data_IF_662469230274
#
_entry.id   IF_662469230274
#
_cell.length_a   1.000
_cell.length_b   1.000
_cell.length_c   1.000
_cell.angle_alpha   90.00
_cell.angle_beta   90.00
_cell.angle_gamma   90.00
#
_symmetry.space_group_name_H-M   'P 1'
#
loop_
_entity.id
_entity.type
_entity.pdbx_description
1 polymer ?
#
# COMPACT_ATOMS: atom_id res chain seq x y z
N UNK A 1 68.97 53.28 15.43
CA UNK A 1 68.19 51.98 14.64
C UNK A 1 68.87 50.93 15.22
N UNK A 2 67.82 50.59 16.50
CA UNK A 2 68.15 49.21 16.82
C UNK A 2 68.42 48.01 16.27
N UNK A 3 68.84 47.23 15.95
CA UNK A 3 69.12 45.98 15.39
C UNK A 3 67.71 45.00 15.82
N UNK A 4 66.52 44.69 15.28
CA UNK A 4 65.66 43.70 16.77
C UNK A 4 66.42 41.90 16.32
N UNK A 5 66.17 41.67 17.48
CA UNK A 5 66.90 40.65 18.31
C UNK A 5 66.46 39.15 17.66
N UNK A 6 67.37 38.16 16.76
CA UNK A 6 67.21 37.55 16.29
C UNK A 6 66.27 36.37 17.08
N UNK A 7 66.51 35.89 18.37
CA UNK A 7 65.91 35.21 19.04
C UNK A 7 64.49 35.36 18.99
N UNK A 8 64.07 36.98 19.37
CA UNK A 8 62.86 37.04 19.34
C UNK A 8 61.96 36.85 18.10
N UNK A 9 62.68 37.02 16.61
CA UNK A 9 62.09 36.59 15.17
C UNK A 9 61.85 35.54 15.21
N UNK A 10 62.96 34.53 15.39
CA UNK A 10 62.95 32.95 15.65
C UNK A 10 61.41 32.12 16.25
N UNK A 11 61.43 32.63 18.23
CA UNK A 11 60.38 32.65 18.61
C UNK A 11 58.66 32.75 17.94
N UNK A 12 58.75 33.98 17.40
CA UNK A 12 57.60 34.42 16.91
C UNK A 12 57.15 33.41 15.46
N UNK A 13 58.10 33.45 14.35
CA UNK A 13 58.19 32.50 13.73
C UNK A 13 57.49 30.91 13.90
N UNK A 14 58.36 30.74 15.04
CA UNK A 14 58.11 29.13 15.27
C UNK A 14 56.58 28.85 15.41
N UNK A 15 56.60 30.32 17.07
CA UNK A 15 54.96 30.68 17.55
C UNK A 15 53.81 29.97 16.50
N UNK A 16 54.28 31.00 15.09
CA UNK A 16 52.62 30.60 14.49
C UNK A 16 53.20 29.91 13.46
N UNK A 17 53.95 29.02 13.22
CA UNK A 17 54.25 27.56 12.71
C UNK A 17 53.32 26.24 13.25
N UNK A 18 53.56 26.58 14.90
CA UNK A 18 53.03 25.84 15.75
C UNK A 18 51.42 25.71 15.76
N UNK A 19 50.52 26.88 15.70
CA UNK A 19 49.68 27.59 15.88
C UNK A 19 48.46 26.57 14.53
N UNK A 20 49.34 27.05 13.24
CA UNK A 20 48.86 26.36 12.26
C UNK A 20 48.35 24.63 11.93
N UNK A 21 48.93 24.46 12.84
CA UNK A 21 49.10 22.53 12.65
C UNK A 21 47.48 22.16 13.41
N UNK A 22 46.35 23.14 13.68
CA UNK A 22 45.72 22.61 14.84
C UNK A 22 44.31 22.91 14.41
N UNK A 23 43.79 23.16 13.20
CA UNK A 23 42.62 23.63 12.83
C UNK A 23 42.19 22.82 11.78
N UNK A 24 41.47 21.79 12.23
CA UNK A 24 41.64 20.24 12.04
C UNK A 24 39.75 20.14 11.64
N UNK A 25 39.13 20.80 11.04
CA UNK A 25 38.32 20.79 10.78
C UNK A 25 37.23 20.94 9.25
N UNK A 26 37.85 20.18 8.80
CA UNK A 26 37.73 20.30 6.93
C UNK A 26 36.23 19.83 7.22
N UNK A 27 35.57 20.64 6.77
CA UNK A 27 34.16 20.62 6.25
C UNK A 27 33.79 20.40 4.51
N UNK A 28 33.15 19.34 4.43
CA UNK A 28 32.62 18.88 3.06
C UNK A 28 30.68 19.00 3.22
N UNK A 29 30.55 20.16 2.06
CA UNK A 29 29.17 19.62 1.43
C UNK A 29 29.05 19.01 0.52
N UNK A 30 27.99 18.19 0.87
CA UNK A 30 27.68 16.93 -0.25
C UNK A 30 25.93 17.03 -0.43
N UNK A 31 25.98 17.54 -1.91
CA UNK A 31 24.77 17.84 -2.44
C UNK A 31 24.33 16.05 -3.45
N UNK A 32 23.35 15.71 -3.17
CA UNK A 32 23.13 14.32 -3.70
C UNK A 32 21.55 14.63 -4.88
N UNK A 33 21.98 15.22 -5.79
CA UNK A 33 21.24 15.55 -6.89
C UNK A 33 20.27 14.17 -7.65
N UNK A 34 18.54 14.09 -6.82
CA UNK A 34 17.74 12.90 -7.76
C UNK A 34 16.71 13.46 -8.99
N UNK A 35 17.07 13.12 -9.63
CA UNK A 35 15.71 13.44 -10.72
C UNK A 35 14.74 11.92 -11.15
N UNK A 36 13.91 12.45 -11.38
CA UNK A 36 13.00 11.58 -11.87
C UNK A 36 11.95 11.96 -12.89
N UNK A 37 12.19 11.00 -14.08
CA UNK A 37 11.13 11.80 -15.12
C UNK A 37 10.30 10.09 -15.62
N UNK A 38 8.87 10.50 -15.72
CA UNK A 38 7.78 9.62 -15.80
C UNK A 38 6.64 10.24 -17.29
N UNK A 39 6.73 9.62 -17.92
CA UNK A 39 6.08 9.72 -18.95
C UNK A 39 4.84 8.50 -19.03
N UNK A 40 3.33 9.24 -19.46
CA UNK A 40 2.00 8.43 -19.39
C UNK A 40 1.71 8.54 -20.39
N UNK A 41 1.07 7.68 -21.32
CA UNK A 41 0.55 7.41 -21.86
C UNK A 41 -1.16 6.77 -22.01
N UNK A 42 -2.52 6.89 -22.62
CA UNK A 42 -3.49 6.32 -22.23
C UNK A 42 -4.01 6.40 -23.65
N UNK A 43 -4.91 5.19 -24.10
CA UNK A 43 -5.52 4.89 -25.03
C UNK A 43 -6.82 4.43 -24.43
N UNK A 44 -8.39 5.20 -24.57
CA UNK A 44 -8.93 4.01 -24.45
C UNK A 44 -10.25 4.33 -25.79
N UNK A 45 -10.83 3.17 -25.81
CA UNK A 45 -12.10 3.02 -27.16
C UNK A 45 -12.70 1.90 -26.41
N UNK A 46 -14.09 2.36 -26.02
CA UNK A 46 -15.15 1.65 -25.47
C UNK A 46 -16.38 1.42 -26.68
N UNK A 47 -17.02 0.48 -26.73
CA UNK A 47 -18.23 0.22 -27.74
C UNK A 47 -19.08 -0.86 -26.53
N UNK A 48 -20.78 -0.12 -26.43
CA UNK A 48 -21.76 -0.71 -26.08
C UNK A 48 -22.92 -0.40 -26.79
N UNK A 49 -23.55 -1.40 -27.10
CA UNK A 49 -24.78 -1.35 -27.78
C UNK A 49 -25.67 -2.51 -27.08
N UNK A 50 -26.71 -2.36 -27.51
CA UNK A 50 -28.04 -2.87 -27.27
C UNK A 50 -29.46 -3.19 -28.24
N UNK A 51 -29.74 -4.17 -28.38
CA UNK A 51 -31.10 -4.29 -29.38
C UNK A 51 -32.03 -4.73 -28.41
N UNK A 52 -33.30 -4.70 -28.02
CA UNK A 52 -34.22 -4.82 -27.35
C UNK A 52 -35.26 -5.55 -28.65
N UNK A 53 -36.18 -6.13 -28.29
CA UNK A 53 -37.42 -7.01 -29.38
C UNK A 53 -38.24 -7.47 -28.48
N UNK A 54 -39.48 -7.64 -29.14
CA UNK A 54 -40.42 -7.59 -28.16
C UNK A 54 -40.97 -9.35 -27.59
N UNK A 55 -39.64 -10.03 -27.68
CA UNK A 55 -39.57 -11.50 -26.94
C UNK A 55 -38.15 -11.95 -26.53
N UNK A 56 -37.48 -10.51 -26.97
CA UNK A 56 -35.94 -10.79 -25.97
C UNK A 56 -34.80 -9.50 -26.02
N UNK A 57 -33.84 -9.74 -25.87
CA UNK A 57 -32.99 -8.48 -25.89
C UNK A 57 -31.11 -8.98 -26.10
N UNK A 58 -30.10 -8.52 -26.66
CA UNK A 58 -29.40 -8.45 -26.75
C UNK A 58 -28.51 -7.30 -26.00
N UNK A 59 -27.31 -7.65 -25.31
CA UNK A 59 -26.42 -6.63 -24.44
C UNK A 59 -25.20 -6.50 -24.86
N UNK A 60 -24.28 -5.92 -25.28
CA UNK A 60 -23.02 -5.85 -25.80
C UNK A 60 -22.16 -4.53 -24.73
N UNK A 61 -20.98 -4.90 -23.92
CA UNK A 61 -20.67 -3.78 -23.08
C UNK A 61 -21.66 -3.22 -21.89
N UNK A 62 -20.66 -3.38 -21.03
CA UNK A 62 -21.66 -2.92 -19.50
C UNK A 62 -20.82 -1.48 -18.94
N UNK A 63 -21.58 -1.29 -17.77
CA UNK A 63 -21.06 -0.26 -17.11
C UNK A 63 -20.03 -0.53 -16.12
N UNK A 64 -18.92 0.31 -16.87
CA UNK A 64 -17.67 0.32 -16.58
C UNK A 64 -16.81 -0.34 -17.73
N UNK A 65 -16.58 0.20 -18.78
CA UNK A 65 -15.58 0.62 -19.91
C UNK A 65 -14.45 0.34 -18.73
N UNK A 66 -13.26 -0.81 -18.95
CA UNK A 66 -12.04 -1.02 -18.31
C UNK A 66 -11.55 0.04 -17.97
N UNK A 67 -11.50 0.64 -17.37
CA UNK A 67 -10.04 1.95 -16.77
C UNK A 67 -8.91 1.65 -17.21
N UNK A 68 -8.58 2.17 -18.14
CA UNK A 68 -6.92 1.72 -18.08
C UNK A 68 -6.16 1.49 -16.67
N UNK A 69 -5.54 0.39 -16.40
CA UNK A 69 -4.82 0.45 -15.23
C UNK A 69 -3.34 1.60 -15.05
N UNK A 70 -2.90 1.69 -16.05
CA UNK A 70 -1.77 2.66 -16.43
C UNK A 70 -2.20 3.64 -16.78
N UNK A 71 -1.52 4.79 -16.72
CA UNK A 71 -1.66 6.01 -17.14
C UNK A 71 -2.41 7.31 -17.03
N UNK A 72 -2.84 7.41 -15.90
CA UNK A 72 -4.05 8.19 -14.85
C UNK A 72 -4.87 8.74 -16.18
N UNK A 73 -5.68 7.91 -16.19
CA UNK A 73 -6.80 7.78 -17.23
C UNK A 73 -7.30 9.03 -16.47
N UNK A 74 -7.78 9.94 -17.33
CA UNK A 74 -8.96 11.18 -16.32
C UNK A 74 -10.40 10.84 -17.61
N UNK A 75 -11.58 10.44 -17.04
CA UNK A 75 -12.97 9.76 -17.59
C UNK A 75 -13.54 10.84 -18.07
N UNK A 76 -13.22 12.38 -17.29
CA UNK A 76 -13.87 13.54 -18.66
C UNK A 76 -13.04 13.46 -19.60
N UNK A 77 -12.03 13.68 -20.04
CA UNK A 77 -10.65 13.42 -21.13
C UNK A 77 -11.33 12.21 -22.28
N UNK A 78 -12.59 12.61 -22.71
CA UNK A 78 -12.89 12.18 -24.30
C UNK A 78 -14.07 12.10 -24.73
N UNK A 79 -14.10 11.09 -26.35
CA UNK A 79 -15.73 11.98 -26.58
C UNK A 79 -16.66 10.33 -26.45
N UNK A 80 -17.61 10.80 -26.21
CA UNK A 80 -18.84 10.21 -26.47
C UNK A 80 -20.21 10.03 -27.33
N UNK A 81 -20.12 9.49 -28.06
CA UNK A 81 -20.88 9.47 -29.07
C UNK A 81 -21.96 8.38 -29.23
N UNK A 82 -23.46 8.38 -29.43
CA UNK A 82 -24.25 7.39 -29.25
C UNK A 82 -25.29 7.67 -29.99
N UNK A 83 -26.33 6.90 -30.49
CA UNK A 83 -27.50 6.85 -31.35
C UNK A 83 -28.80 5.80 -30.94
N UNK A 84 -29.84 6.16 -31.03
CA UNK A 84 -30.86 5.17 -29.76
C UNK A 84 -31.70 5.20 -31.30
N UNK A 85 -32.11 4.21 -31.77
CA UNK A 85 -33.20 3.96 -32.77
C UNK A 85 -34.25 3.31 -32.25
N UNK A 86 -35.75 3.03 -32.78
CA UNK A 86 -36.85 2.83 -32.24
C UNK A 86 -37.58 2.53 -33.32
N UNK A 87 -38.13 1.27 -33.55
CA UNK A 87 -38.60 1.20 -35.20
C UNK A 87 -39.65 -0.37 -35.16
N UNK A 88 -41.01 -0.75 -35.21
CA UNK A 88 -41.05 -1.56 -35.42
C UNK A 88 -41.46 -2.87 -34.14
N UNK A 89 -41.49 -2.35 -32.85
CA UNK A 89 -41.44 -2.95 -32.35
C UNK A 89 -40.00 -3.55 -31.68
N UNK A 90 -38.85 -3.46 -32.47
CA UNK A 90 -37.48 -2.83 -31.94
C UNK A 90 -37.13 -1.79 -30.84
N UNK A 91 -36.35 -1.76 -30.23
CA UNK A 91 -35.52 -0.45 -30.25
C UNK A 91 -34.00 -0.88 -29.28
N UNK A 92 -33.23 0.18 -29.82
CA UNK A 92 -31.98 -0.21 -29.54
C UNK A 92 -31.11 1.21 -29.13
N UNK A 93 -29.66 0.57 -29.21
CA UNK A 93 -28.91 1.46 -28.90
C UNK A 93 -27.47 1.41 -29.21
N UNK A 94 -26.51 2.37 -29.77
CA UNK A 94 -25.20 2.17 -29.98
C UNK A 94 -24.14 3.26 -29.06
N UNK A 95 -23.65 2.93 -28.45
CA UNK A 95 -22.64 4.22 -27.70
C UNK A 95 -20.75 3.51 -28.06
N UNK A 96 -20.16 4.87 -28.32
CA UNK A 96 -18.85 4.71 -28.42
C UNK A 96 -17.94 5.82 -27.66
N UNK A 97 -17.42 5.12 -26.74
CA UNK A 97 -16.63 6.74 -26.26
C UNK A 97 -15.14 5.95 -26.76
N UNK A 98 -14.00 7.04 -26.92
CA UNK A 98 -12.80 7.09 -27.31
C UNK A 98 -12.25 8.47 -26.32
N UNK A 99 -11.15 8.00 -25.67
CA UNK A 99 -10.36 8.98 -25.15
C UNK A 99 -8.74 8.73 -25.03
N UNK A 100 -8.05 9.46 -25.76
CA UNK A 100 -6.65 9.81 -25.56
C UNK A 100 -5.94 10.69 -24.65
N UNK A 101 -4.80 10.45 -23.80
CA UNK A 101 -4.20 11.28 -23.53
C UNK A 101 -2.69 11.17 -23.11
N UNK A 102 -1.85 12.19 -22.29
CA UNK A 102 -0.19 11.94 -22.77
C UNK A 102 -0.16 12.86 -21.41
N UNK A 103 0.91 12.29 -20.12
CA UNK A 103 1.29 12.85 -18.84
C UNK A 103 2.77 12.62 -18.89
N UNK A 104 3.15 13.66 -18.98
CA UNK A 104 4.84 13.66 -18.45
C UNK A 104 4.99 14.44 -17.35
N UNK A 105 5.77 13.83 -15.98
CA UNK A 105 6.13 14.21 -14.92
C UNK A 105 7.72 14.34 -15.06
N UNK A 106 8.51 15.90 -13.87
CA UNK A 106 9.31 15.38 -14.50
C UNK A 106 9.90 16.03 -12.71
N UNK A 107 10.53 15.53 -12.07
CA UNK A 107 10.72 15.88 -10.56
C UNK A 107 12.50 15.98 -10.87
N UNK A 108 12.77 17.02 -10.02
CA UNK A 108 13.89 17.56 -9.53
C UNK A 108 14.55 17.89 -8.11
N UNK A 109 15.40 17.04 -7.51
CA UNK A 109 15.40 17.37 -5.95
C UNK A 109 17.22 17.24 -5.80
N UNK A 110 18.04 17.99 -4.89
CA UNK A 110 18.89 18.42 -4.65
C UNK A 110 18.88 18.11 -3.18
N UNK A 111 19.11 17.24 -2.80
CA UNK A 111 19.29 17.44 -1.12
C UNK A 111 20.50 17.55 -1.25
N UNK A 112 21.26 18.52 -0.28
CA UNK A 112 22.28 18.97 0.32
C UNK A 112 22.91 18.78 1.72
N UNK A 113 23.62 18.46 2.32
CA UNK A 113 24.25 18.28 3.23
C UNK A 113 25.68 18.73 4.06
N UNK A 114 25.98 19.66 4.93
CA UNK A 114 27.56 20.02 4.91
C UNK A 114 27.99 19.31 6.22
N UNK A 115 28.93 18.39 6.09
CA UNK A 115 29.70 17.63 7.48
C UNK A 115 30.82 18.13 7.74
N UNK A 116 31.24 17.96 9.14
CA UNK A 116 32.64 18.20 9.05
C UNK A 116 33.18 16.71 9.37
N UNK A 117 34.81 16.60 8.91
CA UNK A 117 35.42 15.32 9.17
C UNK A 117 35.21 14.25 10.03
N UNK A 118 34.90 13.01 10.13
CA UNK A 118 34.48 12.17 11.11
C UNK A 118 33.03 12.24 11.32
N UNK A 119 32.74 12.94 11.26
CA UNK A 119 30.86 13.15 11.83
C UNK A 119 30.03 13.00 10.77
N UNK A 120 29.44 11.58 11.00
CA UNK A 120 27.94 11.18 10.28
C UNK A 120 27.18 12.14 10.57
N UNK A 121 26.17 12.44 9.12
CA UNK A 121 25.03 13.25 9.40
C UNK A 121 24.49 13.04 8.18
N UNK A 122 22.60 13.33 8.38
CA UNK A 122 21.65 12.78 7.76
C UNK A 122 21.03 13.76 7.69
N UNK A 123 20.29 13.65 6.27
CA UNK A 123 18.93 14.54 5.89
C UNK A 123 17.92 13.80 5.62
N UNK A 124 16.97 14.32 6.30
CA UNK A 124 15.18 13.66 5.93
C UNK A 124 14.18 14.41 5.47
N UNK A 125 13.49 14.71 4.13
CA UNK A 125 12.69 15.25 4.03
C UNK A 125 11.42 14.75 3.58
N UNK A 126 10.40 14.17 4.50
CA UNK A 126 9.29 13.02 4.41
C UNK A 126 8.16 12.91 5.47
N UNK A 127 6.94 12.75 5.65
CA UNK A 127 6.09 12.53 6.40
C UNK A 127 6.29 11.10 7.11
N UNK A 128 6.41 11.11 8.64
CA UNK A 128 6.30 9.93 9.02
C UNK A 128 4.59 9.37 9.41
N UNK A 129 4.42 8.38 8.95
CA UNK A 129 3.08 7.88 9.04
C UNK A 129 3.24 6.46 9.61
N UNK A 130 2.43 6.71 10.84
CA UNK A 130 2.08 5.82 12.02
C UNK A 130 1.33 4.64 11.56
N UNK A 131 1.60 3.30 11.97
CA UNK A 131 0.84 2.84 11.72
C UNK A 131 1.22 1.50 12.93
N UNK A 132 -0.04 0.79 13.07
CA UNK A 132 -0.14 -0.25 14.06
C UNK A 132 0.32 -1.48 14.32
N UNK A 133 1.41 -1.59 15.10
CA UNK A 133 1.76 -2.74 14.59
C UNK A 133 1.96 -3.83 15.50
N UNK A 134 1.17 -3.57 16.67
CA UNK A 134 0.32 -4.53 17.79
C UNK A 134 -0.66 -3.67 18.77
N UNK A 135 -1.53 -4.92 19.26
CA UNK A 135 -2.56 -4.10 19.91
C UNK A 135 -2.21 -5.31 21.53
N UNK A 136 -1.81 -5.02 22.55
CA UNK A 136 -1.49 -5.29 23.44
C UNK A 136 -2.98 -5.36 24.63
N UNK A 137 -3.31 -6.30 24.59
CA UNK A 137 -4.99 -6.29 25.80
C UNK A 137 -4.21 -6.30 26.83
N UNK A 138 -4.51 -5.00 27.87
CA UNK A 138 -4.46 -5.19 29.44
C UNK A 138 -5.22 -5.87 29.88
N UNK A 139 -5.26 -7.24 30.71
CA UNK A 139 -5.93 -7.66 32.00
C UNK A 139 -4.99 -7.30 32.80
N UNK A 140 -5.74 -5.99 33.59
CA UNK A 140 -5.01 -5.56 34.77
C UNK A 140 -4.28 -5.50 35.49
N UNK A 141 -4.07 -4.01 35.97
CA UNK A 141 -2.81 -3.52 35.99
C UNK A 141 -1.91 -2.78 34.55
N UNK A 142 -2.04 -0.92 35.17
CA UNK A 142 -1.26 -0.73 34.46
C UNK A 142 0.28 -0.48 34.48
N UNK A 143 1.02 -1.10 33.84
CA UNK A 143 2.56 -0.73 33.19
C UNK A 143 2.51 0.72 33.12
N UNK A 144 3.53 2.07 33.91
CA UNK A 144 3.86 2.99 33.37
C UNK A 144 4.86 3.03 32.45
N UNK A 145 4.28 3.07 31.23
CA UNK A 145 5.04 2.84 30.25
C UNK A 145 5.79 4.44 29.85
N UNK A 146 6.58 4.80 30.50
CA UNK A 146 7.52 6.26 30.85
C UNK A 146 7.27 6.41 29.19
N UNK A 147 6.97 7.87 28.86
CA UNK A 147 6.74 8.57 27.79
C UNK A 147 8.06 8.53 27.51
N UNK A 148 8.13 7.66 26.31
CA UNK A 148 9.33 7.77 25.03
C UNK A 148 8.89 9.17 24.26
N UNK A 149 9.19 10.18 24.43
CA UNK A 149 9.39 11.05 23.82
C UNK A 149 10.30 10.73 22.42
N UNK A 150 9.79 11.47 21.16
CA UNK A 150 10.80 11.13 20.11
C UNK A 150 12.30 11.86 20.70
N UNK A 151 12.96 11.42 21.00
CA UNK A 151 14.46 10.96 21.58
C UNK A 151 15.43 11.13 20.26
N UNK A 152 16.12 12.43 19.39
CA UNK A 152 16.60 12.43 18.84
C UNK A 152 17.94 11.65 18.85
N UNK A 153 18.04 10.58 17.75
CA UNK A 153 19.09 9.65 18.25
C UNK A 153 19.86 10.38 18.18
N UNK A 154 21.09 9.82 19.87
CA UNK A 154 22.43 10.46 20.06
C UNK A 154 23.19 9.89 18.85
N UNK A 155 24.35 10.45 18.79
CA UNK A 155 25.07 9.92 18.05
C UNK A 155 26.04 8.61 18.30
N UNK A 156 26.06 7.88 18.50
CA UNK A 156 26.66 6.65 19.07
C UNK A 156 28.45 7.28 18.06
N UNK A 157 29.02 7.26 19.29
CA UNK A 157 30.15 8.43 19.35
C UNK A 157 31.27 6.93 19.15
N UNK A 158 31.66 6.62 17.77
CA UNK A 158 32.78 5.26 17.35
C UNK A 158 33.95 6.04 17.20
N UNK A 159 34.97 5.67 18.22
CA UNK A 159 36.18 6.11 18.06
C UNK A 159 37.06 5.47 17.16
N UNK A 160 37.25 6.52 16.29
CA UNK A 160 38.48 6.19 14.88
C UNK A 160 39.53 4.78 15.20
N UNK A 161 39.31 3.71 14.90
CA UNK A 161 40.00 2.49 14.64
C UNK A 161 39.29 1.39 14.41
N UNK A 162 38.20 1.23 15.06
CA UNK A 162 37.43 0.03 15.02
C UNK A 162 37.11 -0.21 13.31
N UNK A 163 37.65 -1.74 12.67
CA UNK A 163 37.12 -2.15 11.57
C UNK A 163 35.56 -2.15 11.82
N UNK A 164 34.60 -1.28 11.05
CA UNK A 164 33.16 -1.75 11.16
C UNK A 164 32.66 -2.60 9.98
N UNK A 165 32.77 -3.79 10.62
CA UNK A 165 32.30 -4.87 9.73
C UNK A 165 31.72 -5.94 10.16
N UNK A 166 30.95 -6.45 11.06
CA UNK A 166 31.11 -7.52 11.21
C UNK A 166 31.52 -8.71 9.90
N UNK A 167 32.23 -9.53 10.02
CA UNK A 167 33.10 -10.74 9.16
C UNK A 167 31.49 -11.26 8.29
N UNK A 168 30.58 -11.29 8.94
CA UNK A 168 29.30 -11.82 7.96
C UNK A 168 28.77 -10.45 6.83
N UNK A 169 28.96 -9.60 7.36
CA UNK A 169 28.83 -8.63 6.05
C UNK A 169 29.51 -8.31 4.96
N UNK A 170 30.92 -8.56 5.36
CA UNK A 170 32.13 -8.57 4.02
C UNK A 170 32.30 -9.73 3.11
N UNK A 171 31.80 -10.86 4.13
CA UNK A 171 31.56 -12.18 2.72
C UNK A 171 30.48 -12.14 2.38
N UNK A 172 29.19 -11.43 2.53
CA UNK A 172 27.98 -11.33 1.62
C UNK A 172 28.16 -10.10 1.00
N UNK A 173 29.25 -8.88 0.85
CA UNK A 173 29.45 -8.28 -0.17
C UNK A 173 30.21 -8.68 -1.11
N UNK A 174 31.46 -9.50 -0.56
CA UNK A 174 32.33 -10.19 -1.36
C UNK A 174 31.54 -11.39 -2.22
N UNK A 175 30.52 -12.31 -1.64
CA UNK A 175 29.74 -12.49 -2.30
C UNK A 175 28.80 -12.20 -3.50
N UNK A 176 28.15 -11.14 -3.22
CA UNK A 176 27.54 -10.01 -3.84
C UNK A 176 28.69 -9.26 -5.27
N UNK A 177 29.69 -9.31 -4.73
CA UNK A 177 30.51 -8.97 -6.11
C UNK A 177 31.06 -9.68 -7.37
N UNK A 178 30.82 -11.46 -6.70
CA UNK A 178 31.26 -12.54 -7.19
C UNK A 178 30.68 -13.35 -8.34
N UNK A 179 29.02 -12.64 -8.06
CA UNK A 179 27.84 -13.26 -8.59
C UNK A 179 28.00 -12.41 -9.66
N UNK A 180 27.41 -12.75 -11.33
CA UNK A 180 27.26 -12.28 -12.43
C UNK A 180 25.58 -11.69 -12.58
N UNK A 181 25.90 -10.58 -12.74
CA UNK A 181 23.96 -9.81 -12.73
C UNK A 181 23.26 -10.54 -13.50
N UNK A 182 22.51 -11.61 -13.28
CA UNK A 182 21.58 -12.18 -14.09
C UNK A 182 20.27 -11.25 -13.83
N UNK A 183 19.37 -11.15 -15.13
CA UNK A 183 18.53 -10.17 -15.45
C UNK A 183 17.39 -9.54 -13.74
N UNK A 184 17.42 -8.58 -13.41
CA UNK A 184 16.49 -7.87 -12.72
C UNK A 184 14.97 -8.35 -13.19
N UNK A 185 15.06 -9.03 -12.33
CA UNK A 185 12.83 -9.18 -11.98
C UNK A 185 12.39 -7.89 -11.26
N UNK A 186 12.33 -6.53 -11.68
CA UNK A 186 11.78 -5.68 -11.02
C UNK A 186 10.37 -5.98 -10.59
N UNK A 187 9.46 -5.97 -9.12
CA UNK A 187 8.81 -5.84 -8.70
C UNK A 187 8.45 -4.82 -7.91
N UNK A 188 8.37 -3.62 -8.64
CA UNK A 188 8.52 -2.50 -7.71
C UNK A 188 6.98 -1.91 -7.51
N UNK A 189 6.10 -1.98 -6.57
CA UNK A 189 4.99 -1.47 -5.96
C UNK A 189 5.36 -0.13 -5.18
N UNK A 190 5.12 1.04 -5.97
CA UNK A 190 5.17 2.36 -5.48
C UNK A 190 3.56 2.63 -5.38
N UNK A 191 3.99 3.84 -4.09
CA UNK A 191 2.69 3.88 -3.00
C UNK A 191 2.53 5.79 -4.04
N UNK A 192 0.76 5.69 -4.25
CA UNK A 192 0.31 7.20 -5.12
C UNK A 192 0.84 8.25 -4.35
N UNK A 193 0.76 9.12 -5.02
CA UNK A 193 1.75 10.52 -5.05
C UNK A 193 0.28 11.14 -4.47
N UNK A 194 1.03 12.39 -3.29
CA UNK A 194 0.08 12.81 -2.98
C UNK A 194 -0.97 14.30 -3.23
N UNK A 195 -1.60 14.03 -3.55
CA UNK A 195 -2.57 15.35 -4.40
C UNK A 195 -2.41 16.53 -3.53
N UNK A 196 -2.27 17.39 -4.26
CA UNK A 196 -2.49 19.12 -3.41
C UNK A 196 -3.25 19.83 -4.03
N UNK A 197 -4.30 20.13 -3.50
CA UNK A 197 -5.56 21.05 -3.78
C UNK A 197 -4.81 22.49 -4.24
N UNK A 198 -5.60 22.84 -5.26
CA UNK A 198 -5.25 24.27 -6.02
C UNK A 198 -6.63 24.67 -5.82
N UNK A 199 -6.77 25.67 -4.58
CA UNK A 199 -7.95 26.37 -4.40
C UNK A 199 -7.98 27.64 -5.28
N UNK A 200 -9.03 27.57 -6.54
CA UNK A 200 -9.47 28.40 -6.96
C UNK A 200 -10.58 28.21 -7.83
N UNK A 201 -12.15 28.53 -7.25
CA UNK A 201 -13.10 28.78 -7.87
C UNK A 201 -13.74 28.01 -8.75
N UNK A 202 -15.07 27.27 -8.18
CA UNK A 202 -16.22 27.28 -8.80
C UNK A 202 -17.11 26.20 -7.52
N UNK A 203 -18.28 26.51 -7.45
CA UNK A 203 -19.69 26.50 -7.26
C UNK A 203 -19.80 25.09 -6.86
N UNK A 204 -19.70 25.32 -5.15
CA UNK A 204 -20.50 24.08 -4.47
C UNK A 204 -21.85 23.22 -4.67
N UNK A 205 -21.94 21.98 -5.46
CA UNK A 205 -22.33 21.09 -5.32
C UNK A 205 -21.83 20.20 -4.47
N UNK A 206 -23.26 20.21 -3.56
CA UNK A 206 -22.67 18.92 -2.42
C UNK A 206 -22.54 17.15 -2.58
N UNK A 207 -21.08 17.07 -3.13
CA UNK A 207 -21.03 16.16 -3.24
C UNK A 207 -21.07 15.32 -1.57
N UNK A 208 -21.35 13.66 -1.24
CA UNK A 208 -21.04 12.99 0.02
C UNK A 208 -19.87 13.38 0.09
N UNK A 209 -19.46 13.83 1.59
CA UNK A 209 -18.08 13.66 1.68
C UNK A 209 -17.46 12.35 2.20
N UNK A 210 -16.07 12.25 1.14
CA UNK A 210 -14.90 11.38 0.81
C UNK A 210 -15.03 11.00 2.49
N UNK A 211 -15.34 8.79 2.42
CA UNK A 211 -15.29 8.56 3.69
C UNK A 211 -13.92 8.39 4.70
N UNK A 212 -13.58 9.41 5.53
CA UNK A 212 -12.68 9.64 6.17
C UNK A 212 -11.39 8.46 6.92
N UNK A 213 -10.50 8.45 6.33
CA UNK A 213 -9.56 7.54 6.69
C UNK A 213 -10.13 6.82 7.82
N UNK A 214 -9.99 5.82 7.99
CA UNK A 214 -9.98 4.28 9.42
C UNK A 214 -8.29 4.92 10.08
N UNK A 215 -7.55 5.72 10.17
CA UNK A 215 -6.93 5.62 10.81
C UNK A 215 -7.46 7.22 11.31
N UNK A 216 -8.54 7.96 11.27
CA UNK A 216 -9.00 8.76 12.11
C UNK A 216 -9.48 8.76 12.99
N UNK A 217 -10.00 7.69 13.24
CA UNK A 217 -11.03 6.79 13.91
C UNK A 217 -10.68 6.56 15.09
N UNK A 218 -11.49 7.36 16.25
CA UNK A 218 -10.46 6.69 17.46
C UNK A 218 -10.81 5.23 17.96
N UNK A 219 -9.91 4.46 18.64
CA UNK A 219 -10.02 3.12 18.30
C UNK A 219 -11.18 2.64 19.01
N UNK A 220 -12.08 1.92 18.46
CA UNK A 220 -13.64 1.30 18.94
C UNK A 220 -12.99 0.36 20.68
N UNK A 221 -13.84 0.77 21.38
CA UNK A 221 -13.78 -0.15 22.96
C UNK A 221 -13.77 -1.50 22.68
N UNK A 222 -12.89 -2.30 23.51
CA UNK A 222 -13.12 -3.95 23.74
C UNK A 222 -14.56 -4.65 23.90
N UNK A 223 -15.45 -3.40 24.03
CA UNK A 223 -16.59 -3.92 24.46
C UNK A 223 -17.46 -3.81 22.86
N UNK A 224 -17.19 -2.83 22.39
CA UNK A 224 -17.49 -2.35 20.71
C UNK A 224 -17.02 -3.73 20.28
N UNK A 225 -16.11 -3.68 20.09
CA UNK A 225 -15.37 -4.98 19.01
C UNK A 225 -15.81 -6.25 19.31
N UNK A 226 -15.42 -6.77 20.38
CA UNK A 226 -16.99 -7.50 20.78
C UNK A 226 -17.97 -8.11 20.26
N UNK A 227 -19.08 -6.94 20.51
CA UNK A 227 -20.62 -6.71 19.97
C UNK A 227 -20.38 -6.31 18.56
N UNK A 228 -19.49 -5.92 17.82
CA UNK A 228 -19.23 -6.12 16.42
C UNK A 228 -18.88 -7.74 15.95
N UNK A 229 -18.41 -8.48 16.43
CA UNK A 229 -18.00 -9.73 16.31
C UNK A 229 -19.31 -10.83 16.47
N UNK A 230 -19.66 -10.67 17.57
CA UNK A 230 -20.84 -11.14 17.97
C UNK A 230 -21.95 -10.62 16.95
N UNK A 231 -22.30 -9.69 16.28
CA UNK A 231 -23.47 -9.51 15.33
C UNK A 231 -22.70 -10.27 14.17
N UNK A 232 -21.60 -10.02 13.50
CA UNK A 232 -20.78 -11.15 12.26
C UNK A 232 -21.46 -12.44 12.47
N UNK A 233 -20.31 -12.93 13.48
CA UNK A 233 -21.05 -14.02 13.77
C UNK A 233 -22.10 -14.60 13.89
N UNK A 234 -23.09 -13.91 14.62
CA UNK A 234 -24.71 -14.33 14.59
C UNK A 234 -25.22 -14.09 12.93
N UNK A 235 -24.56 -13.36 11.92
CA UNK A 235 -25.08 -12.84 10.53
C UNK A 235 -24.54 -14.03 10.19
N UNK A 236 -23.43 -14.47 9.91
CA UNK A 236 -23.07 -15.95 9.36
C UNK A 236 -23.78 -17.23 9.88
N UNK A 237 -24.18 -17.42 11.01
CA UNK A 237 -24.48 -18.26 11.66
C UNK A 237 -25.99 -18.41 10.99
N UNK A 238 -26.13 -17.35 10.51
CA UNK A 238 -27.98 -17.45 10.11
C UNK A 238 -27.76 -17.29 8.39
N UNK A 239 -27.20 -17.06 8.39
CA UNK A 239 -26.93 -17.23 6.36
C UNK A 239 -26.45 -19.14 6.69
N UNK A 240 -25.84 -19.55 7.53
CA UNK A 240 -25.28 -20.74 7.72
C UNK A 240 -26.40 -21.61 7.90
N UNK A 241 -27.52 -21.50 8.74
CA UNK A 241 -28.95 -22.38 9.09
C UNK A 241 -29.85 -22.28 7.21
N UNK A 242 -29.82 -21.10 6.42
CA UNK A 242 -30.48 -20.98 5.54
C UNK A 242 -30.00 -22.00 4.67
N UNK A 243 -28.76 -22.41 4.74
CA UNK A 243 -28.10 -23.29 3.82
C UNK A 243 -27.86 -24.69 3.84
N UNK A 244 -28.23 -25.16 5.59
CA UNK A 244 -28.11 -26.17 6.25
C UNK A 244 -29.56 -26.37 5.68
N UNK A 245 -30.60 -26.17 6.46
CA UNK A 245 -31.79 -26.68 5.81
C UNK A 245 -31.94 -26.86 4.30
N UNK A 246 -31.24 -26.19 3.00
CA UNK A 246 -31.32 -26.57 2.05
C UNK A 246 -30.87 -27.26 2.11
N UNK A 247 -29.77 -28.01 2.32
CA UNK A 247 -28.86 -29.45 2.61
C UNK A 247 -29.93 -30.19 2.62
N UNK A 248 -30.29 -30.35 4.13
CA UNK A 248 -31.28 -31.51 4.56
C UNK A 248 -32.52 -31.80 3.34
N UNK A 249 -33.22 -30.61 2.82
CA UNK A 249 -34.02 -30.91 1.54
C UNK A 249 -33.12 -31.51 0.45
N UNK A 250 -32.33 -31.27 0.15
CA UNK A 250 -31.19 -32.06 -1.04
C UNK A 250 -31.24 -33.47 -0.48
N UNK A 251 -30.92 -33.80 0.66
CA UNK A 251 -30.64 -34.94 1.30
C UNK A 251 -32.08 -35.78 1.07
N UNK A 252 -33.16 -35.17 1.67
CA UNK A 252 -34.23 -35.72 1.86
C UNK A 252 -34.47 -36.23 0.61
N UNK A 253 -34.63 -35.46 -0.75
CA UNK A 253 -34.58 -35.52 -2.10
C UNK A 253 -34.18 -36.48 -2.60
N UNK A 254 -32.70 -37.18 -1.98
CA UNK A 254 -32.29 -38.53 -2.36
C UNK A 254 -31.15 -37.56 -3.39
N UNK A 255 -30.78 -36.30 -3.85
CA UNK A 255 -29.86 -35.44 -4.21
C UNK A 255 -28.30 -35.17 -3.58
N UNK A 256 -27.80 -36.07 -2.80
CA UNK A 256 -26.76 -36.62 -2.27
C UNK A 256 -25.33 -35.86 -2.63
N UNK A 257 -25.34 -35.58 -4.23
CA UNK A 257 -24.34 -34.66 -4.58
C UNK A 257 -24.45 -32.87 -4.50
N UNK A 258 -25.69 -32.51 -4.45
CA UNK A 258 -26.22 -31.41 -4.08
C UNK A 258 -26.32 -30.84 -2.57
N UNK A 259 -26.80 -31.65 -1.80
CA UNK A 259 -26.57 -31.78 -0.49
C UNK A 259 -25.43 -31.38 -0.23
N UNK A 260 -24.16 -32.46 -0.37
CA UNK A 260 -22.75 -32.14 -0.06
C UNK A 260 -21.83 -30.74 -0.67
N UNK A 261 -23.04 -30.53 -1.55
CA UNK A 261 -22.27 -28.72 -2.16
C UNK A 261 -22.59 -27.69 -0.99
N UNK A 262 -24.24 -27.83 -0.53
CA UNK A 262 -24.66 -27.10 0.52
C UNK A 262 -24.15 -27.44 1.91
N UNK A 263 -23.54 -28.20 2.45
CA UNK A 263 -23.06 -28.79 3.41
C UNK A 263 -22.18 -27.94 3.67
N UNK A 264 -21.24 -28.13 2.22
CA UNK A 264 -19.78 -27.13 2.76
C UNK A 264 -20.13 -25.65 2.34
N UNK A 265 -21.54 -25.55 1.62
CA UNK A 265 -21.70 -23.46 1.63
C UNK A 265 -21.90 -23.37 3.23
N UNK A 266 -22.68 -24.03 3.59
CA UNK A 266 -22.78 -23.76 5.48
C UNK A 266 -21.76 -23.82 5.92
N UNK A 267 -20.73 -24.99 6.13
CA UNK A 267 -19.35 -24.87 6.64
C UNK A 267 -18.86 -23.85 6.46
N UNK A 268 -18.52 -23.30 5.49
CA UNK A 268 -17.74 -21.97 5.27
C UNK A 268 -18.16 -20.37 5.94
N UNK A 269 -19.60 -20.90 6.52
CA UNK A 269 -20.37 -19.47 7.18
C UNK A 269 -20.91 -19.98 8.43
N UNK A 270 -20.81 -21.25 9.38
CA UNK A 270 -21.17 -20.93 10.33
C UNK A 270 -19.60 -21.31 11.16
N UNK A 271 -20.35 -21.13 12.56
CA UNK A 271 -18.90 -21.05 13.62
C UNK A 271 -19.64 -21.89 14.65
N UNK A 272 -18.64 -22.36 15.62
CA UNK A 272 -19.27 -22.89 17.17
C UNK A 272 -19.54 -24.41 17.31
N UNK A 273 -20.55 -24.58 17.67
CA UNK A 273 -21.50 -26.10 17.17
C UNK A 273 -22.01 -26.11 16.09
N UNK A 274 -22.75 -24.62 15.53
CA UNK A 274 -23.39 -25.50 14.21
C UNK A 274 -22.05 -25.52 13.29
N UNK A 275 -21.41 -25.44 12.90
CA UNK A 275 -20.15 -25.78 12.05
C UNK A 275 -19.72 -27.34 12.29
N UNK A 276 -19.52 -27.65 13.84
CA UNK A 276 -19.27 -28.88 14.14
C UNK A 276 -20.46 -30.01 13.65
N UNK A 277 -21.53 -29.85 13.56
CA UNK A 277 -22.95 -30.20 13.04
C UNK A 277 -22.97 -30.27 11.86
N UNK A 278 -22.45 -29.51 10.68
CA UNK A 278 -22.11 -29.41 9.28
C UNK A 278 -21.40 -30.44 9.52
N UNK A 279 -20.16 -30.45 9.73
CA UNK A 279 -19.12 -31.28 9.11
C UNK A 279 -19.04 -33.10 9.69
N UNK A 280 -19.75 -33.02 10.80
CA UNK A 280 -19.78 -34.22 10.84
C UNK A 280 -21.17 -35.16 10.01
N UNK A 281 -22.02 -33.88 9.36
CA UNK A 281 -23.04 -34.61 8.52
C UNK A 281 -22.45 -34.47 7.38
N UNK A 282 -21.32 -33.56 6.42
CA UNK A 282 -20.60 -34.04 5.48
C UNK A 282 -20.01 -35.50 5.86
N UNK A 283 -19.22 -35.74 6.91
CA UNK A 283 -18.40 -37.03 6.79
C UNK A 283 -19.31 -38.52 7.17
N UNK A 284 -20.72 -38.10 7.07
CA UNK A 284 -21.82 -38.99 7.10
C UNK A 284 -21.80 -39.31 5.69
N UNK A 285 -22.29 -38.50 5.05
CA UNK A 285 -22.82 -38.52 3.31
C UNK A 285 -21.13 -38.77 2.34
N UNK A 286 -20.29 -38.09 2.75
CA UNK A 286 -19.01 -38.48 2.37
C UNK A 286 -18.02 -40.20 2.28
N UNK A 287 -18.92 -40.25 3.70
CA UNK A 287 -18.42 -41.98 3.72
C UNK A 287 -19.14 -43.04 2.71
N UNK A 288 -20.59 -42.63 2.44
CA UNK A 288 -21.43 -43.79 1.81
C UNK A 288 -21.21 -43.72 0.38
N UNK A 289 -19.95 -42.75 -0.16
CA UNK A 289 -20.11 -42.45 -2.00
C UNK A 289 -19.28 -43.53 -2.27
N UNK A 290 -18.90 -44.63 -1.80
CA UNK A 290 -18.11 -45.80 -2.19
C UNK A 290 -18.61 -46.66 -3.34
N UNK A 291 -19.13 -46.25 -4.09
CA UNK A 291 -19.76 -47.31 -4.83
C UNK A 291 -18.88 -48.48 -5.54
N UNK A 292 -18.94 -49.52 -5.75
CA UNK A 292 -17.92 -50.58 -5.94
C UNK A 292 -17.99 -50.44 -7.51
N UNK A 293 -17.16 -50.75 -8.08
CA UNK A 293 -16.41 -50.79 -9.42
C UNK A 293 -16.90 -52.03 -9.86
#
# INVERSE_FOLDING_TARGET
MSRPDPVRAIVGVLGVLTAAAGAGAQQATLPTPQQAISDSFFERVGVNWGLNWSSGFFRFGGAGLAIPPVGDFDPGAGANFGFGFRSGGMDGFFHFAAGQGYRQGFISQTPGLTVTNGFPGSFSDGSLSPFVVGHMPVVGGFPIFGTVGPTVPEPIYQPAGMPVANPAVRAALERARAEPQGPAATTRVDPPPPEIPDDRNAEAAELPASPSSTAVRPAASVEESRRIREEESRRGNAEARACFDRAREAEQSGKLGAARVYYQMAARRADGALKAAILARLDAIGGDGKEPR
#
